data_IF_546630357173
#
_entry.id   IF_546630357173
#
_cell.length_a   1.000
_cell.length_b   1.000
_cell.length_c   1.000
_cell.angle_alpha   90.00
_cell.angle_beta   90.00
_cell.angle_gamma   90.00
#
_symmetry.space_group_name_H-M   'P 1'
#
loop_
_entity.id
_entity.type
_entity.pdbx_description
1 polymer ?
#
# COMPACT_ATOMS: atom_id res chain seq x y z
N UNK A 1 19.00 1.57 -22.32
CA UNK A 1 18.94 0.91 -21.07
C UNK A 1 18.49 2.23 -20.25
N UNK A 2 18.54 3.38 -21.04
CA UNK A 2 18.34 4.63 -19.84
C UNK A 2 17.27 5.06 -19.20
N UNK A 3 16.51 4.51 -19.93
CA UNK A 3 14.97 5.50 -20.53
C UNK A 3 14.28 4.34 -19.36
N UNK A 4 14.64 3.03 -19.89
CA UNK A 4 13.44 1.91 -18.60
C UNK A 4 14.24 2.38 -17.05
N UNK A 5 15.17 2.56 -16.82
CA UNK A 5 15.73 2.85 -15.25
C UNK A 5 15.06 4.70 -14.98
N UNK A 6 15.34 5.34 -15.94
CA UNK A 6 14.80 6.55 -15.13
C UNK A 6 13.11 6.70 -15.24
N UNK A 7 12.45 5.94 -15.98
CA UNK A 7 11.28 5.29 -15.53
C UNK A 7 10.82 4.64 -14.63
N UNK A 8 11.39 4.07 -13.63
CA UNK A 8 11.03 2.70 -12.31
C UNK A 8 11.88 3.44 -11.39
N UNK A 9 13.17 4.29 -11.64
CA UNK A 9 13.45 5.38 -10.53
C UNK A 9 12.01 6.43 -10.07
N UNK A 10 10.90 6.93 -10.89
CA UNK A 10 10.23 7.75 -10.52
C UNK A 10 9.05 7.04 -9.47
N UNK A 11 9.22 5.73 -9.53
CA UNK A 11 8.16 4.91 -8.87
C UNK A 11 8.91 4.37 -7.84
N UNK A 12 10.19 4.46 -7.36
CA UNK A 12 10.75 3.67 -6.52
C UNK A 12 11.56 2.54 -6.97
N UNK A 13 11.31 1.74 -8.14
CA UNK A 13 11.67 0.44 -9.15
C UNK A 13 13.08 0.93 -9.36
N UNK A 14 13.57 -0.62 -9.21
CA UNK A 14 14.77 -0.82 -9.80
C UNK A 14 15.39 -2.22 -10.28
N UNK A 15 15.96 -2.01 -11.67
CA UNK A 15 16.68 -2.98 -11.99
C UNK A 15 18.04 -3.10 -11.76
N UNK A 16 18.28 -4.26 -11.15
CA UNK A 16 19.81 -5.29 -11.17
C UNK A 16 20.47 -5.93 -12.16
N UNK A 17 21.65 -5.42 -12.91
CA UNK A 17 22.02 -6.07 -13.80
C UNK A 17 22.77 -7.47 -13.44
N UNK A 18 22.28 -8.61 -14.13
CA UNK A 18 22.67 -9.79 -13.81
C UNK A 18 23.58 -10.53 -14.81
N UNK A 19 23.79 -9.87 -16.03
CA UNK A 19 24.82 -10.21 -16.97
C UNK A 19 24.08 -10.15 -18.78
N UNK A 20 24.67 -10.80 -19.55
CA UNK A 20 24.63 -11.13 -20.53
C UNK A 20 24.51 -12.79 -20.67
N UNK A 21 23.00 -12.87 -21.36
CA UNK A 21 22.86 -14.46 -22.08
C UNK A 21 23.00 -14.65 -23.52
N UNK A 22 23.21 -15.64 -23.79
CA UNK A 22 23.13 -15.74 -25.44
C UNK A 22 24.34 -15.75 -26.13
N UNK A 23 24.31 -16.45 -27.60
CA UNK A 23 25.43 -16.94 -28.48
C UNK A 23 26.34 -15.78 -28.37
N UNK A 24 27.69 -15.91 -28.59
CA UNK A 24 28.67 -14.79 -29.20
C UNK A 24 28.39 -13.75 -30.31
N UNK A 25 27.50 -12.70 -30.53
CA UNK A 25 27.31 -11.87 -31.41
C UNK A 25 25.72 -11.20 -31.52
N UNK A 26 25.19 -12.20 -30.49
CA UNK A 26 23.33 -12.04 -30.40
C UNK A 26 23.15 -12.10 -28.99
N UNK A 27 23.86 -11.56 -28.08
CA UNK A 27 24.31 -11.28 -26.42
C UNK A 27 23.04 -10.02 -25.91
N UNK A 28 22.08 -10.58 -25.68
CA UNK A 28 20.96 -9.68 -24.61
C UNK A 28 21.33 -9.54 -23.14
N UNK A 29 21.42 -8.17 -22.49
CA UNK A 29 21.86 -7.88 -21.25
C UNK A 29 20.42 -8.44 -20.61
N UNK A 30 20.79 -9.27 -19.29
CA UNK A 30 19.32 -9.91 -19.13
C UNK A 30 19.61 -8.76 -17.33
N UNK A 31 18.67 -8.11 -17.04
CA UNK A 31 18.01 -7.72 -16.22
C UNK A 31 17.40 -8.06 -15.26
N UNK A 32 17.28 -8.17 -13.54
CA UNK A 32 16.35 -8.74 -12.44
C UNK A 32 15.71 -7.54 -11.86
N UNK A 33 14.58 -7.66 -11.85
CA UNK A 33 13.75 -6.51 -10.64
C UNK A 33 14.30 -6.56 -9.72
N UNK A 34 14.40 -5.31 -8.67
CA UNK A 34 14.59 -5.34 -7.42
C UNK A 34 13.34 -4.74 -6.11
N UNK A 35 12.72 -5.95 -5.43
CA UNK A 35 11.79 -5.61 -4.99
C UNK A 35 12.08 -4.06 -4.27
N UNK A 36 11.37 -2.93 -3.77
CA UNK A 36 11.69 -1.60 -3.05
C UNK A 36 12.11 -2.28 -1.62
N UNK A 37 12.99 -2.33 -0.45
CA UNK A 37 12.24 -3.15 0.61
C UNK A 37 12.19 -1.78 2.13
N UNK A 38 11.11 -1.64 1.32
CA UNK A 38 10.39 -0.33 2.13
C UNK A 38 8.60 -1.16 2.85
N UNK A 39 9.03 -2.19 2.92
CA UNK A 39 7.48 -2.69 3.35
C UNK A 39 6.63 -2.83 2.80
N UNK A 40 6.31 -2.76 1.30
CA UNK A 40 4.54 -1.93 0.36
C UNK A 40 4.45 -3.66 0.45
N UNK A 41 5.37 -4.88 0.60
CA UNK A 41 5.12 -6.07 0.36
C UNK A 41 4.40 -6.89 1.50
N UNK A 42 4.12 -5.87 2.60
CA UNK A 42 3.72 -6.58 3.71
C UNK A 42 2.82 -5.72 3.78
N UNK A 43 2.29 -4.71 3.20
CA UNK A 43 1.11 -4.11 3.41
C UNK A 43 0.19 -4.84 2.24
N UNK A 44 1.20 -4.80 1.19
CA UNK A 44 0.35 -5.62 -0.17
C UNK A 44 -0.05 -7.20 0.16
N UNK A 45 0.66 -8.14 1.34
CA UNK A 45 0.08 -9.18 1.58
C UNK A 45 -0.94 -9.24 2.71
N UNK A 46 -0.83 -7.99 3.78
CA UNK A 46 -1.72 -7.75 4.65
C UNK A 46 -3.75 -7.33 3.86
N UNK A 47 -3.29 -6.55 2.76
CA UNK A 47 -4.64 -6.60 2.21
C UNK A 47 -5.02 -7.46 1.00
N UNK A 48 -4.05 -8.37 0.50
CA UNK A 48 -4.54 -9.36 0.10
C UNK A 48 -4.93 -10.69 0.57
N UNK A 49 -4.57 -10.42 1.61
CA UNK A 49 -5.54 -11.32 2.92
C UNK A 49 -6.91 -10.93 3.41
N UNK A 50 -7.18 -9.38 3.44
CA UNK A 50 -8.28 -8.59 3.68
C UNK A 50 -9.38 -9.70 2.18
N UNK A 51 -8.49 -9.38 0.47
CA UNK A 51 -9.44 -9.44 -0.20
C UNK A 51 -9.51 -11.23 -0.22
N UNK A 52 -9.11 -12.11 0.41
CA UNK A 52 -9.15 -13.47 0.62
C UNK A 52 -10.36 -13.49 1.85
N UNK A 53 -10.21 -13.16 2.13
CA UNK A 53 -11.14 -13.00 3.95
C UNK A 53 -12.43 -12.95 3.45
N UNK A 54 -12.48 -11.48 3.05
CA UNK A 54 -14.39 -11.23 1.62
C UNK A 54 -14.08 -12.78 0.97
N UNK A 55 -14.00 -13.25 0.22
CA UNK A 55 -13.99 -14.78 -1.01
C UNK A 55 -14.44 -15.94 0.29
N UNK A 56 -13.57 -16.07 1.39
CA UNK A 56 -13.68 -17.30 2.25
C UNK A 56 -14.97 -17.41 3.13
N UNK A 57 -15.94 -16.03 3.02
CA UNK A 57 -17.06 -15.85 3.43
C UNK A 57 -18.24 -16.32 2.86
N UNK A 58 -18.13 -16.57 1.41
CA UNK A 58 -19.28 -17.13 1.18
C UNK A 58 -19.28 -17.94 -0.21
N UNK A 59 -17.78 -18.63 -0.70
CA UNK A 59 -18.05 -20.03 -1.24
C UNK A 59 -17.42 -20.93 -0.27
N UNK A 60 -18.43 -21.68 -0.69
CA UNK A 60 -17.83 -23.26 -0.28
C UNK A 60 -17.72 -23.63 -1.49
N UNK A 61 -16.11 -23.80 -2.41
CA UNK A 61 -15.91 -24.57 -3.12
C UNK A 61 -14.83 -25.62 -2.85
N UNK A 62 -15.11 -26.41 -2.57
CA UNK A 62 -14.60 -27.46 -2.92
C UNK A 62 -13.73 -27.61 -3.87
N UNK A 63 -12.14 -27.19 -4.09
CA UNK A 63 -11.38 -27.49 -5.01
C UNK A 63 -9.93 -27.86 -4.38
N UNK A 64 -9.79 -29.42 -4.53
CA UNK A 64 -8.72 -29.98 -4.20
C UNK A 64 -7.99 -29.37 -5.63
N UNK A 65 -6.78 -28.91 -4.95
CA UNK A 65 -5.48 -28.74 -5.83
C UNK A 65 -4.02 -29.22 -4.81
N UNK A 66 -3.79 -30.40 -5.67
CA UNK A 66 -2.72 -31.08 -5.32
C UNK A 66 -1.36 -30.43 -4.87
N UNK A 67 -0.55 -31.61 -3.84
CA UNK A 67 0.59 -31.32 -3.74
C UNK A 67 1.23 -30.24 -4.08
N UNK A 68 1.96 -29.70 -2.88
CA UNK A 68 3.06 -28.83 -2.70
C UNK A 68 3.76 -29.22 -0.76
N UNK A 69 4.79 -29.83 -0.91
CA UNK A 69 5.28 -30.27 0.55
C UNK A 69 5.84 -28.89 0.90
N UNK A 70 5.32 -28.62 2.72
CA UNK A 70 5.77 -27.78 3.38
C UNK A 70 7.32 -27.92 4.13
N UNK A 71 8.02 -27.24 3.34
CA UNK A 71 9.60 -27.10 4.22
C UNK A 71 9.26 -26.82 5.40
N UNK A 72 10.03 -27.05 6.71
CA UNK A 72 10.07 -26.53 8.15
C UNK A 72 10.95 -25.28 8.01
N UNK A 73 10.12 -23.92 8.16
CA UNK A 73 10.95 -23.04 8.46
C UNK A 73 11.67 -22.76 10.14
N UNK A 74 12.62 -23.27 10.01
CA UNK A 74 13.17 -23.14 11.17
C UNK A 74 12.74 -21.58 12.14
N UNK A 75 12.08 -21.60 13.50
CA UNK A 75 12.42 -20.52 14.09
C UNK A 75 13.77 -20.28 14.59
N UNK A 76 13.92 -18.62 14.19
CA UNK A 76 15.02 -18.45 15.02
C UNK A 76 15.17 -16.69 14.03
N UNK A 77 14.32 -16.07 14.52
CA UNK A 77 14.58 -14.55 14.22
C UNK A 77 14.08 -13.53 15.87
N UNK A 78 15.14 -13.73 15.87
CA UNK A 78 15.00 -12.89 16.93
C UNK A 78 15.23 -11.40 16.75
N UNK A 79 14.71 -10.28 16.48
CA UNK A 79 15.22 -9.06 16.34
C UNK A 79 14.58 -8.30 15.12
N UNK A 80 13.18 -8.15 15.54
CA UNK A 80 12.52 -6.86 14.87
C UNK A 80 10.95 -6.56 15.51
N UNK A 81 11.36 -6.25 16.60
CA UNK A 81 10.33 -5.32 17.48
C UNK A 81 10.48 -4.26 17.08
N UNK A 82 11.28 -3.25 16.84
CA UNK A 82 11.50 -2.04 16.56
C UNK A 82 11.27 -1.33 15.35
N UNK A 83 10.46 -1.55 14.34
CA UNK A 83 9.72 -1.78 13.60
C UNK A 83 7.81 -1.79 13.03
N UNK A 84 8.06 -2.88 13.78
CA UNK A 84 6.66 -2.86 14.03
C UNK A 84 5.99 -1.70 15.08
N UNK A 85 6.39 -1.26 16.24
CA UNK A 85 6.44 -0.45 16.90
C UNK A 85 5.42 1.19 16.19
N UNK A 86 7.07 1.06 14.97
CA UNK A 86 6.78 2.88 14.17
C UNK A 86 5.66 2.85 13.81
N UNK A 87 5.50 1.68 12.61
CA UNK A 87 4.31 1.76 11.86
C UNK A 87 2.63 1.33 12.25
N UNK A 88 3.04 0.97 13.58
CA UNK A 88 1.23 0.91 14.46
C UNK A 88 1.58 2.29 15.08
N UNK A 89 2.44 3.03 15.38
CA UNK A 89 2.68 4.50 15.72
C UNK A 89 1.78 5.45 15.06
N UNK A 90 2.82 5.29 13.72
CA UNK A 90 2.22 5.98 12.60
C UNK A 90 0.76 6.19 12.35
N UNK A 91 0.17 4.77 12.02
CA UNK A 91 -1.36 4.31 11.67
C UNK A 91 -2.40 4.54 13.14
N UNK A 92 -1.70 4.71 14.45
CA UNK A 92 -2.36 5.00 15.30
C UNK A 92 -2.62 6.81 15.28
N UNK A 93 -1.81 7.02 14.98
CA UNK A 93 -2.05 8.83 14.52
C UNK A 93 -2.61 8.98 13.46
N UNK A 94 -2.74 8.44 12.36
CA UNK A 94 -3.34 8.80 11.08
C UNK A 94 -4.81 8.42 11.39
N UNK A 95 -4.95 7.55 12.31
CA UNK A 95 -6.77 6.95 13.03
C UNK A 95 -7.06 8.55 14.17
N UNK A 96 -6.35 8.73 14.65
CA UNK A 96 -6.75 10.22 15.09
C UNK A 96 -7.13 11.34 14.81
N UNK A 97 -6.18 11.53 13.60
CA UNK A 97 -6.18 12.45 12.37
C UNK A 97 -7.48 12.12 11.55
N UNK A 98 -8.17 10.36 11.17
CA UNK A 98 -9.47 10.48 10.81
C UNK A 98 -10.50 10.74 11.49
N UNK A 99 -10.46 10.69 12.77
CA UNK A 99 -11.54 11.14 13.81
C UNK A 99 -11.83 12.71 13.58
N UNK A 100 -10.93 13.59 13.69
CA UNK A 100 -10.92 14.71 13.50
C UNK A 100 -11.51 15.41 12.27
N UNK A 101 -10.98 14.62 11.10
CA UNK A 101 -11.48 14.66 9.82
C UNK A 101 -12.75 14.66 9.57
N UNK A 102 -13.45 13.77 10.16
CA UNK A 102 -14.97 13.22 10.58
C UNK A 102 -15.79 14.53 11.01
N UNK A 103 -15.43 15.28 12.22
CA UNK A 103 -15.78 16.26 12.42
C UNK A 103 -15.56 17.52 11.79
N UNK A 104 -14.56 17.56 10.78
CA UNK A 104 -14.27 18.55 10.20
C UNK A 104 -15.53 18.17 8.37
N UNK A 105 -15.52 17.31 8.22
CA UNK A 105 -16.47 17.07 7.06
C UNK A 105 -18.28 17.80 7.26
N UNK A 106 -18.62 17.58 8.63
CA UNK A 106 -19.90 17.82 9.26
C UNK A 106 -19.43 19.61 9.35
N UNK A 107 -18.52 20.20 9.59
CA UNK A 107 -18.65 21.56 9.15
C UNK A 107 -18.35 21.88 7.92
N UNK A 108 -17.69 21.15 6.86
CA UNK A 108 -18.06 21.55 5.38
C UNK A 108 -16.82 21.47 4.70
N UNK A 109 -16.93 21.46 3.26
CA UNK A 109 -15.17 21.44 2.67
C UNK A 109 -14.39 22.00 2.85
N UNK A 110 -14.51 23.57 3.32
CA UNK A 110 -13.46 24.21 3.29
C UNK A 110 -12.55 24.08 4.69
N UNK A 111 -13.49 23.41 5.85
CA UNK A 111 -12.92 23.19 6.85
C UNK A 111 -12.19 21.90 7.10
N UNK A 112 -12.45 20.80 5.94
CA UNK A 112 -11.64 19.53 5.31
C UNK A 112 -10.35 20.47 5.06
N UNK A 113 -10.46 21.05 3.97
CA UNK A 113 -9.36 21.39 3.07
C UNK A 113 -7.91 22.34 3.85
N UNK A 114 -8.63 22.95 4.94
CA UNK A 114 -7.83 23.67 5.77
C UNK A 114 -6.90 22.56 6.79
N UNK A 115 -7.75 21.34 7.15
CA UNK A 115 -7.30 20.47 7.98
C UNK A 115 -6.42 19.60 7.53
N UNK A 116 -6.86 19.32 5.55
CA UNK A 116 -6.03 18.34 5.46
C UNK A 116 -4.57 19.23 5.12
N UNK A 117 -4.36 20.63 4.88
CA UNK A 117 -3.23 21.55 4.28
C UNK A 117 -2.45 21.49 5.88
N UNK A 118 -2.53 21.37 7.27
CA UNK A 118 -1.56 21.04 7.90
C UNK A 118 -1.29 19.51 8.01
N UNK A 119 -1.17 18.62 7.10
CA UNK A 119 -1.03 17.31 7.12
C UNK A 119 -0.14 17.11 5.86
N UNK A 120 0.91 16.48 6.26
CA UNK A 120 2.04 15.55 4.94
C UNK A 120 1.24 15.02 4.02
N UNK A 121 1.23 14.69 2.60
CA UNK A 121 0.76 14.11 1.49
C UNK A 121 0.51 13.01 1.83
N UNK A 122 1.28 11.77 2.48
CA UNK A 122 0.98 10.56 2.72
C UNK A 122 0.16 10.38 4.15
N UNK A 123 0.28 11.49 5.28
CA UNK A 123 -1.35 11.19 5.88
C UNK A 123 -2.27 12.17 5.33
N UNK A 124 -2.70 12.56 4.40
CA UNK A 124 -3.55 13.15 3.78
C UNK A 124 -4.35 11.65 3.26
N UNK A 125 -3.71 10.97 2.26
CA UNK A 125 -3.94 9.54 2.05
C UNK A 125 -4.51 8.30 2.93
N UNK A 126 -3.68 8.50 3.72
CA UNK A 126 -3.53 7.32 4.74
C UNK A 126 -5.06 7.68 5.71
N UNK A 127 -5.51 9.33 5.90
CA UNK A 127 -6.79 9.19 6.66
C UNK A 127 -7.57 9.52 5.86
N UNK A 128 -8.21 9.34 4.47
CA UNK A 128 -8.82 9.20 3.59
C UNK A 128 -9.16 7.79 3.45
N UNK A 129 -8.03 6.73 3.66
CA UNK A 129 -8.26 5.54 3.52
C UNK A 129 -9.45 5.41 4.93
N UNK A 130 -8.78 5.79 6.22
CA UNK A 130 -8.95 5.52 7.53
C UNK A 130 -10.55 6.07 7.46
N UNK A 131 -10.65 7.06 6.90
CA UNK A 131 -11.94 7.43 6.91
C UNK A 131 -13.02 6.79 6.20
N UNK A 132 -13.01 6.55 4.68
CA UNK A 132 -13.00 5.36 3.78
C UNK A 132 -13.96 3.90 4.67
N UNK A 133 -12.70 3.98 5.38
CA UNK A 133 -13.15 2.54 6.07
C UNK A 133 -13.91 2.42 7.58
N UNK A 134 -13.88 3.83 7.69
CA UNK A 134 -15.01 3.86 9.26
C UNK A 134 -16.09 4.77 8.68
N UNK A 135 -16.46 5.37 7.36
CA UNK A 135 -17.32 5.75 7.84
C UNK A 135 -17.72 5.89 6.15
N UNK A 136 -18.07 4.74 4.76
CA UNK A 136 -18.01 4.40 3.57
C UNK A 136 -19.56 5.71 2.95
N UNK A 137 -20.48 5.70 3.63
CA UNK A 137 -21.41 6.70 2.89
C UNK A 137 -21.17 7.64 3.20
N UNK A 138 -20.20 8.44 4.48
CA UNK A 138 -20.34 9.81 4.45
C UNK A 138 -19.11 10.02 3.56
N UNK A 139 -17.79 9.13 3.56
CA UNK A 139 -17.13 9.18 2.05
C UNK A 139 -17.62 9.52 0.97
N UNK A 140 -18.76 8.91 0.53
CA UNK A 140 -19.27 8.88 -0.68
C UNK A 140 -20.07 10.06 -0.79
N UNK A 141 -20.54 11.00 0.15
CA UNK A 141 -21.28 11.89 0.17
C UNK A 141 -20.18 13.58 -0.22
N UNK A 142 -19.05 12.78 0.55
CA UNK A 142 -17.68 13.81 -0.03
C UNK A 142 -17.77 13.73 -1.03
N UNK A 143 -16.94 12.67 -1.84
CA UNK A 143 -16.88 12.57 -3.43
C UNK A 143 -17.99 13.18 -3.89
N UNK A 144 -19.38 13.24 -3.90
CA UNK A 144 -20.21 13.26 -4.22
C UNK A 144 -20.61 15.18 -4.14
N UNK A 145 -20.11 15.41 -3.14
CA UNK A 145 -19.84 17.13 -2.69
C UNK A 145 -18.80 17.94 -3.39
N UNK A 146 -17.77 17.00 -3.90
CA UNK A 146 -16.44 17.65 -4.07
C UNK A 146 -15.51 16.56 -4.94
N UNK A 147 -15.71 16.71 -5.84
CA UNK A 147 -15.35 15.31 -6.82
C UNK A 147 -13.99 15.64 -7.44
N UNK A 148 -13.34 16.81 -7.06
CA UNK A 148 -11.88 17.23 -7.41
C UNK A 148 -11.66 16.85 -5.74
N UNK A 149 -11.88 16.54 -4.35
CA UNK A 149 -11.06 15.74 -3.35
C UNK A 149 -9.71 15.37 -3.14
N UNK A 150 -9.66 14.32 -4.65
CA UNK A 150 -8.02 13.82 -4.86
C UNK A 150 -7.14 15.29 -5.32
N UNK A 151 -7.45 16.08 -5.71
CA UNK A 151 -6.68 17.21 -6.30
C UNK A 151 -6.00 17.61 -4.80
N UNK A 152 -6.67 17.48 -3.54
CA UNK A 152 -6.29 17.72 -2.33
C UNK A 152 -4.70 16.99 -1.72
N UNK A 153 -5.24 15.76 -2.20
CA UNK A 153 -4.24 14.52 -1.67
C UNK A 153 -2.44 14.85 -2.31
N UNK A 154 -2.46 16.06 -3.25
CA UNK A 154 -0.89 16.42 -3.59
C UNK A 154 -0.02 16.85 -2.62
#
# INVERSE_FOLDING_TARGET
MAIAQKLLDKIDLRLSYVGRLGPRGKRECVYKFVAPDDGRDVIFEKWLNRELVSVNNNIDIQTQVADTTPLPINDNCVGLERQDNLADSWWQQVKSYAVSFMERVESGVEAVKEFLSTLTSDERWGVIVAFEEAQPQLFGQLVAAAPEWMQWLG
#
